data_IF_086518316208
#
_entry.id   IF_086518316208
#
_cell.length_a   1.000
_cell.length_b   1.000
_cell.length_c   1.000
_cell.angle_alpha   90.00
_cell.angle_beta   90.00
_cell.angle_gamma   90.00
#
_symmetry.space_group_name_H-M   'P 1'
#
loop_
_entity.id
_entity.type
_entity.pdbx_description
1 polymer ?
#
# COMPACT_ATOMS: atom_id res chain seq x y z
N UNK A 1 3.22 8.76 7.46
CA UNK A 1 3.22 7.36 7.36
C UNK A 1 4.91 7.48 7.08
N UNK A 2 5.62 6.03 6.97
CA UNK A 2 6.82 6.07 6.65
C UNK A 2 6.71 4.88 5.86
N UNK A 3 6.92 5.00 4.25
CA UNK A 3 6.21 4.01 3.23
C UNK A 3 7.90 3.77 2.63
N UNK A 4 7.74 1.99 2.36
CA UNK A 4 8.89 1.96 1.75
C UNK A 4 8.31 1.07 0.32
N UNK A 5 9.10 1.05 -0.38
CA UNK A 5 8.34 0.43 -2.04
C UNK A 5 9.42 -0.57 -2.72
N UNK A 6 8.64 -1.63 -2.72
CA UNK A 6 9.44 -2.63 -3.27
C UNK A 6 8.47 -3.15 -4.71
N UNK A 7 9.62 -2.49 -5.82
CA UNK A 7 9.02 -2.78 -6.93
C UNK A 7 9.77 -3.80 -7.83
N UNK A 8 9.04 -4.67 -8.98
CA UNK A 8 9.16 -5.54 -9.77
C UNK A 8 10.26 -5.13 -10.55
N UNK A 9 11.20 -5.52 -11.03
CA UNK A 9 12.54 -5.29 -11.86
C UNK A 9 12.12 -4.37 -13.24
N UNK A 10 11.03 -4.96 -13.92
CA UNK A 10 11.08 -4.12 -14.83
C UNK A 10 9.81 -3.23 -14.70
N UNK A 11 9.73 -2.63 -14.17
CA UNK A 11 8.91 -1.08 -13.37
C UNK A 11 9.95 -0.32 -13.78
N UNK A 12 9.46 0.64 -14.48
CA UNK A 12 10.10 1.67 -15.30
C UNK A 12 10.22 2.69 -13.75
N UNK A 13 10.96 4.09 -14.05
CA UNK A 13 11.05 4.99 -13.46
C UNK A 13 9.95 5.84 -13.36
N UNK A 14 9.14 5.98 -14.36
CA UNK A 14 7.91 7.06 -14.82
C UNK A 14 6.72 5.98 -14.31
N UNK A 15 6.94 5.27 -13.67
CA UNK A 15 5.81 4.01 -13.43
C UNK A 15 5.88 4.13 -11.47
N UNK A 16 6.95 4.03 -11.22
CA UNK A 16 7.90 4.40 -9.72
C UNK A 16 7.06 5.82 -9.26
N UNK A 17 7.67 6.84 -9.60
CA UNK A 17 6.87 8.11 -9.60
C UNK A 17 5.18 7.69 -9.32
N UNK A 18 4.75 7.42 -10.51
CA UNK A 18 3.26 7.08 -10.60
C UNK A 18 2.46 6.53 -9.55
N UNK A 19 3.07 5.51 -8.98
CA UNK A 19 3.20 4.62 -7.83
C UNK A 19 3.22 5.61 -6.60
N UNK A 20 4.12 6.11 -6.52
CA UNK A 20 4.50 7.04 -5.22
C UNK A 20 3.60 7.99 -5.15
N UNK A 21 3.32 9.09 -6.30
CA UNK A 21 2.30 10.06 -5.93
C UNK A 21 0.96 9.27 -5.14
N UNK A 22 0.16 8.07 -6.15
CA UNK A 22 -0.27 7.39 -5.57
C UNK A 22 -0.55 7.27 -4.16
N UNK A 23 0.26 6.56 -3.37
CA UNK A 23 0.78 6.63 -2.00
C UNK A 23 0.62 7.38 -1.37
N UNK A 24 1.23 8.60 -1.38
CA UNK A 24 1.35 9.72 -0.96
C UNK A 24 0.08 10.80 -1.09
N UNK A 25 -0.78 10.41 -2.07
CA UNK A 25 -2.03 11.93 -2.15
C UNK A 25 -3.34 11.38 -2.46
N UNK A 26 -3.31 9.45 -2.89
CA UNK A 26 -4.61 9.43 -2.78
C UNK A 26 -5.04 8.48 -2.12
N UNK A 27 -4.23 8.06 -0.90
CA UNK A 27 -4.48 6.69 -0.15
C UNK A 27 -4.63 7.26 1.44
N UNK A 28 -4.33 9.12 1.40
CA UNK A 28 -4.88 9.28 2.71
C UNK A 28 -6.02 10.43 2.35
N UNK A 29 -7.04 9.98 2.44
CA UNK A 29 -8.49 10.80 2.08
C UNK A 29 -8.58 11.89 2.97
N UNK A 30 -8.55 13.14 2.86
CA UNK A 30 -9.25 13.63 3.10
C UNK A 30 -10.89 14.40 2.29
N UNK A 31 -9.94 13.62 0.63
CA UNK A 31 -11.07 14.20 -0.31
C UNK A 31 -11.33 12.71 -1.08
N UNK A 32 -12.45 12.62 -1.94
CA UNK A 32 -12.94 11.65 -2.59
C UNK A 32 -12.13 10.69 -3.47
N UNK A 33 -11.43 9.58 -3.20
CA UNK A 33 -10.59 8.98 -3.60
C UNK A 33 -10.84 8.57 -4.94
N UNK A 34 -11.60 8.62 -6.03
CA UNK A 34 -12.09 7.73 -7.09
C UNK A 34 -11.99 9.26 -7.63
N UNK A 35 -11.57 10.77 -7.43
CA UNK A 35 -11.71 11.60 -8.09
C UNK A 35 -10.42 11.75 -8.17
N UNK A 36 -9.27 11.91 -7.14
CA UNK A 36 -8.17 11.97 -6.95
C UNK A 36 -7.65 10.71 -8.24
N UNK A 37 -7.48 9.79 -7.97
CA UNK A 37 -6.97 8.27 -9.39
C UNK A 37 -7.12 9.07 -10.35
N UNK A 38 -8.54 9.85 -10.53
CA UNK A 38 -8.54 9.80 -11.76
C UNK A 38 -7.84 11.09 -12.12
N UNK A 39 -7.74 12.59 -11.45
CA UNK A 39 -6.64 13.40 -11.59
C UNK A 39 -5.30 13.19 -11.71
N UNK A 40 -4.84 12.27 -10.72
CA UNK A 40 -3.49 11.20 -10.81
C UNK A 40 -2.88 10.72 -12.20
N UNK A 41 -4.28 9.83 -12.76
CA UNK A 41 -4.36 9.38 -14.08
C UNK A 41 -3.64 10.70 -14.99
N UNK A 42 -4.54 11.73 -15.34
CA UNK A 42 -4.41 12.52 -15.72
C UNK A 42 -2.95 13.31 -16.08
N UNK A 43 -2.21 13.38 -14.91
CA UNK A 43 -1.33 14.42 -14.51
C UNK A 43 0.18 13.96 -15.38
N UNK A 44 -0.58 12.57 -15.10
CA UNK A 44 0.66 11.00 -15.41
C UNK A 44 0.21 11.00 -16.97
N UNK A 45 -0.40 10.66 -17.93
CA UNK A 45 -0.72 10.22 -18.90
C UNK A 45 -1.26 8.95 -18.88
N UNK A 46 -1.46 8.53 -17.85
CA UNK A 46 -1.82 7.12 -17.26
C UNK A 46 -2.95 6.64 -17.62
N UNK A 47 -3.04 5.33 -17.37
CA UNK A 47 -4.87 4.66 -17.32
C UNK A 47 -5.32 4.34 -16.25
N UNK A 48 -6.24 4.57 -15.61
CA UNK A 48 -6.79 3.38 -14.41
C UNK A 48 -6.40 2.44 -14.34
N UNK A 49 -6.60 1.51 -15.87
CA UNK A 49 -6.28 0.29 -15.72
C UNK A 49 -4.47 0.22 -15.28
N UNK A 50 -3.76 0.64 -15.91
CA UNK A 50 -2.60 0.75 -16.06
C UNK A 50 -2.49 1.03 -14.72
N UNK A 51 -2.70 1.95 -14.28
CA UNK A 51 -1.82 1.85 -12.63
C UNK A 51 -2.57 1.06 -11.57
N UNK A 52 -3.88 0.48 -12.32
CA UNK A 52 -4.37 -0.45 -11.23
C UNK A 52 -3.27 -1.74 -11.41
N UNK A 53 -2.85 -2.27 -12.57
CA UNK A 53 -1.87 -3.15 -13.04
C UNK A 53 -0.52 -2.99 -12.04
N UNK A 54 -0.35 -1.96 -12.78
CA UNK A 54 1.36 -1.39 -11.55
C UNK A 54 1.01 -1.74 -10.25
N UNK A 55 0.07 -1.10 -9.44
CA UNK A 55 0.04 -0.93 -7.95
C UNK A 55 -0.21 -2.71 -7.83
N UNK A 56 -0.67 -3.92 -8.76
CA UNK A 56 -0.22 -5.56 -8.08
C UNK A 56 1.28 -5.61 -8.19
N UNK A 57 2.27 -4.65 -9.16
CA UNK A 57 3.29 -5.21 -9.24
C UNK A 57 4.59 -4.54 -8.04
N UNK A 58 3.72 -4.38 -7.41
CA UNK A 58 4.45 -2.93 -6.33
C UNK A 58 3.88 -3.69 -4.79
N UNK A 59 5.08 -3.97 -3.69
CA UNK A 59 4.78 -4.23 -2.35
C UNK A 59 5.27 -3.10 -1.98
N UNK A 60 4.51 -2.42 -0.95
CA UNK A 60 3.89 -1.49 -0.07
C UNK A 60 4.14 -1.27 1.65
N UNK A 61 5.22 -1.02 2.13
CA UNK A 61 5.27 -1.34 3.60
C UNK A 61 5.48 -0.10 4.71
N UNK A 62 4.37 -0.13 5.27
CA UNK A 62 4.34 1.29 6.51
C UNK A 62 5.44 0.63 7.61
N UNK A 63 6.44 1.30 7.78
CA UNK A 63 7.74 0.78 8.36
C UNK A 63 7.33 1.33 9.97
N UNK A 64 6.37 2.65 10.00
CA UNK A 64 5.97 3.00 11.64
C UNK A 64 5.10 1.56 12.33
N UNK A 65 4.89 0.79 11.45
CA UNK A 65 4.15 -0.54 12.13
C UNK A 65 4.70 -1.63 11.96
N UNK A 66 4.85 -2.48 12.51
CA UNK A 66 5.99 -3.47 13.26
C UNK A 66 4.62 -4.75 13.67
N UNK A 67 4.82 -5.63 13.50
CA UNK A 67 3.86 -7.06 13.95
C UNK A 67 4.92 -7.61 15.04
N UNK A 68 4.01 -7.24 16.13
CA UNK A 68 4.87 -7.83 17.59
C UNK A 68 5.01 -9.44 17.13
N UNK A 69 4.52 -10.10 16.92
CA UNK A 69 5.05 -11.70 16.11
C UNK A 69 6.32 -11.86 15.64
N UNK A 70 6.79 -11.24 14.44
CA UNK A 70 7.60 -10.93 14.03
C UNK A 70 8.47 -10.48 13.38
N UNK A 71 7.71 -8.82 13.63
CA UNK A 71 9.20 -7.37 13.58
C UNK A 71 8.88 -7.63 11.74
N UNK A 72 8.06 -8.18 11.15
CA UNK A 72 7.53 -7.42 9.69
C UNK A 72 6.59 -6.19 9.59
N UNK A 73 6.80 -5.47 9.31
CA UNK A 73 6.37 -4.45 8.98
C UNK A 73 4.70 -4.64 7.97
N UNK A 74 4.28 -3.48 8.53
CA UNK A 74 2.88 -3.58 7.86
C UNK A 74 2.53 -3.42 6.22
N UNK A 75 1.97 -4.44 5.62
CA UNK A 75 1.76 -4.24 3.87
C UNK A 75 0.64 -3.86 4.14
N UNK A 76 0.88 -2.35 3.04
CA UNK A 76 -0.23 -2.02 2.55
C UNK A 76 -0.93 -2.70 1.43
N UNK A 77 -2.08 -2.86 1.18
CA UNK A 77 -2.99 -3.28 0.48
C UNK A 77 -3.45 -2.11 -0.48
N UNK A 78 -3.65 -2.19 -1.64
CA UNK A 78 -4.39 -0.67 -2.49
C UNK A 78 -4.98 -1.70 -2.77
N UNK A 79 -6.59 -0.60 -3.25
CA UNK A 79 -6.78 0.47 -3.20
C UNK A 79 -6.89 1.15 -1.42
N UNK A 80 -7.02 0.67 -0.74
CA UNK A 80 -7.43 0.84 0.61
C UNK A 80 -6.25 0.77 1.78
N UNK A 81 -5.76 1.57 2.03
CA UNK A 81 -4.41 1.66 3.53
C UNK A 81 -5.73 2.10 4.87
N UNK A 82 -5.93 0.90 5.38
CA UNK A 82 -6.55 0.68 6.44
C UNK A 82 -5.28 0.67 7.87
N UNK A 83 -4.58 1.75 8.32
CA UNK A 83 -4.39 1.86 9.29
C UNK A 83 -5.02 0.98 10.65
N UNK A 84 -3.93 -0.25 10.92
CA UNK A 84 -4.50 -1.39 11.92
C UNK A 84 -4.91 -0.17 12.89
N UNK A 85 -5.89 -0.35 13.59
CA UNK A 85 -5.54 0.08 15.10
C UNK A 85 -4.42 -0.36 16.21
N UNK A 86 -3.51 0.29 16.78
CA UNK A 86 -2.33 -0.07 17.46
C UNK A 86 -2.45 -0.33 18.29
N UNK A 87 -3.53 -0.16 19.45
CA UNK A 87 -3.67 0.28 20.72
C UNK A 87 -3.51 -1.10 21.07
N UNK A 88 -4.18 -2.15 20.73
CA UNK A 88 -3.75 -3.64 21.18
C UNK A 88 -2.46 -4.14 20.52
N UNK A 89 -1.78 -3.34 19.35
CA UNK A 89 -0.44 -4.21 19.34
C UNK A 89 -0.84 -4.67 17.29
N UNK A 90 -0.67 -4.61 16.90
CA UNK A 90 -0.70 -5.11 15.05
C UNK A 90 0.10 -6.13 15.25
N UNK A 91 -0.71 -7.50 14.63
CA UNK A 91 -0.33 -8.58 14.34
C UNK A 91 0.17 -8.77 12.97
N UNK A 92 0.51 -9.23 11.89
CA UNK A 92 0.35 -9.77 10.39
C UNK A 92 -0.55 -11.04 10.32
N UNK A 93 -0.99 -11.17 9.19
CA UNK A 93 -1.86 -12.00 8.38
C UNK A 93 -1.64 -13.77 8.99
N UNK A 94 -0.17 -13.75 8.72
CA UNK A 94 0.56 -14.89 9.08
C UNK A 94 0.66 -15.56 10.47
N UNK A 95 1.03 -14.20 11.56
CA UNK A 95 0.94 -14.77 13.04
C UNK A 95 -0.39 -14.79 13.62
N UNK A 96 -1.26 -13.73 13.27
CA UNK A 96 -2.96 -14.20 13.27
C UNK A 96 -3.22 -15.63 13.27
N UNK A 97 -3.05 -15.93 11.22
CA UNK A 97 -3.42 -17.17 11.26
C UNK A 97 -2.87 -18.55 12.20
N UNK A 98 -0.98 -18.60 12.26
CA UNK A 98 -0.22 -19.26 13.48
C UNK A 98 -1.24 -19.39 14.28
N UNK A 99 -1.20 -18.00 15.06
CA UNK A 99 -2.32 -18.15 16.67
C UNK A 99 -3.36 -18.47 16.74
N UNK A 100 -4.84 -18.54 15.59
CA UNK A 100 -6.07 -18.76 15.60
C UNK A 100 -5.58 -20.39 14.78
N UNK A 101 -4.66 -20.98 14.42
CA UNK A 101 -4.77 -22.36 14.31
C UNK A 101 -5.67 -23.14 14.95
N UNK A 102 -6.55 -24.13 14.81
CA UNK A 102 -7.03 -25.21 15.93
C UNK A 102 -5.74 -26.35 15.43
N UNK A 103 -5.65 -26.33 17.16
CA UNK A 103 -4.88 -27.67 17.41
C UNK A 103 -5.67 -29.06 16.89
#
# INVERSE_FOLDING_TARGET
MTIHYVFQSYVTQEQKALCQAYFEHVINPKEDSAKAIVKLCSDHEASPESLSRLLLDVRVYDSAIQCQGCGKYYEVNPPYYHRPNTDAGYYCRSCEAFINAPF
#
